data_IF_512849674899
#
_entry.id   IF_512849674899
#
_cell.length_a   1.000
_cell.length_b   1.000
_cell.length_c   1.000
_cell.angle_alpha   90.00
_cell.angle_beta   90.00
_cell.angle_gamma   90.00
#
_symmetry.space_group_name_H-M   'P 1'
#
loop_
_entity.id
_entity.type
_entity.pdbx_description
1 polymer ?
#
# COMPACT_ATOMS: atom_id res chain seq x y z
N UNK A 1 -31.16 36.97 -1.16
CA UNK A 1 -30.96 36.72 0.69
C UNK A 1 -30.79 34.87 0.51
N UNK A 2 -29.61 34.88 0.55
CA UNK A 2 -28.60 33.55 0.78
C UNK A 2 -27.76 33.56 2.03
N UNK A 3 -29.04 32.20 2.58
CA UNK A 3 -28.51 31.91 4.13
C UNK A 3 -27.09 31.60 3.76
N UNK A 4 -26.31 32.16 4.99
CA UNK A 4 -25.14 31.94 4.96
C UNK A 4 -24.50 30.06 5.78
N UNK A 5 -24.13 29.36 5.31
CA UNK A 5 -23.64 27.75 5.39
C UNK A 5 -23.13 27.82 6.65
N UNK A 6 -23.78 27.53 7.95
CA UNK A 6 -22.93 27.35 9.34
C UNK A 6 -21.89 26.35 9.61
N UNK A 7 -20.52 26.53 9.41
CA UNK A 7 -19.87 25.23 9.17
C UNK A 7 -19.19 24.96 10.75
N UNK A 8 -19.78 24.74 11.40
CA UNK A 8 -19.56 24.90 12.70
C UNK A 8 -19.90 23.33 13.71
N UNK A 9 -20.95 22.48 12.39
CA UNK A 9 -21.00 21.20 13.42
C UNK A 9 -19.84 20.33 13.53
N UNK A 10 -19.37 19.90 14.46
CA UNK A 10 -17.93 18.62 14.57
C UNK A 10 -18.83 17.49 13.86
N UNK A 11 -18.16 17.13 13.36
CA UNK A 11 -17.87 15.81 12.60
C UNK A 11 -17.96 14.90 13.87
N UNK A 12 -19.14 14.38 14.30
CA UNK A 12 -18.79 13.19 15.28
C UNK A 12 -18.70 12.05 15.03
N UNK A 13 -18.09 11.40 15.13
CA UNK A 13 -16.78 9.61 14.87
C UNK A 13 -17.72 8.78 15.82
N UNK A 14 -19.12 8.16 15.84
CA UNK A 14 -19.55 6.67 16.47
C UNK A 14 -18.66 6.07 17.04
N UNK A 15 -18.31 5.10 17.46
CA UNK A 15 -17.30 3.91 18.07
C UNK A 15 -17.79 3.10 17.00
N UNK A 16 -18.90 2.70 16.13
CA UNK A 16 -19.37 1.50 15.15
C UNK A 16 -18.52 1.90 14.62
N UNK A 17 -18.72 3.49 14.05
CA UNK A 17 -17.69 4.24 12.56
C UNK A 17 -16.06 3.75 12.91
N UNK A 18 -15.85 4.01 13.75
CA UNK A 18 -14.12 3.65 14.22
C UNK A 18 -13.63 2.53 14.65
N UNK A 19 -14.43 1.45 14.97
CA UNK A 19 -14.02 0.28 14.96
C UNK A 19 -14.17 -0.01 13.07
N UNK A 20 -14.94 0.36 12.75
CA UNK A 20 -15.45 -0.26 11.07
C UNK A 20 -14.08 -0.04 10.40
N UNK A 21 -13.76 1.63 10.37
CA UNK A 21 -12.37 1.92 9.97
C UNK A 21 -11.29 1.44 10.47
N UNK A 22 -11.27 1.06 11.48
CA UNK A 22 -9.54 0.40 12.35
C UNK A 22 -9.96 -0.82 12.05
N UNK A 23 -11.09 -1.86 11.45
CA UNK A 23 -10.92 -3.27 10.58
C UNK A 23 -11.02 -3.16 9.38
N UNK A 24 -11.10 -2.69 8.25
CA UNK A 24 -10.75 -1.88 7.55
C UNK A 24 -9.81 -1.98 7.22
N UNK A 25 -8.61 -0.74 7.58
CA UNK A 25 -7.43 -0.79 7.49
C UNK A 25 -6.08 -2.08 8.49
N UNK A 26 -6.47 -2.45 9.17
CA UNK A 26 -6.09 -3.82 9.89
C UNK A 26 -6.18 -4.94 8.40
N UNK A 27 -7.20 -4.85 7.65
CA UNK A 27 -7.64 -5.88 7.07
C UNK A 27 -6.46 -5.08 5.43
N UNK A 28 -6.63 -4.30 5.27
CA UNK A 28 -5.75 -3.56 3.92
C UNK A 28 -4.35 -4.36 4.21
N UNK A 29 -3.95 -3.47 5.64
CA UNK A 29 -2.60 -4.09 6.00
C UNK A 29 -1.90 -5.24 5.49
N UNK A 30 -2.96 -6.12 6.67
CA UNK A 30 -2.78 -7.41 6.22
C UNK A 30 -2.93 -7.92 4.81
N UNK A 31 -3.64 -7.75 4.24
CA UNK A 31 -3.46 -7.87 2.73
C UNK A 31 -2.09 -7.46 1.84
N UNK A 32 -1.58 -6.33 2.95
CA UNK A 32 0.03 -6.36 2.12
C UNK A 32 0.79 -6.60 2.64
N UNK A 33 0.83 -6.93 3.67
CA UNK A 33 2.10 -8.12 4.51
C UNK A 33 1.44 -9.47 3.67
N UNK A 34 0.78 -9.53 3.17
CA UNK A 34 0.40 -10.94 2.66
C UNK A 34 1.03 -11.45 1.22
N UNK A 35 0.27 -10.12 0.53
CA UNK A 35 1.47 -9.93 -0.86
C UNK A 35 2.90 -9.71 -0.94
N UNK A 36 3.13 -9.45 0.34
CA UNK A 36 5.17 -8.75 0.70
C UNK A 36 5.76 -10.00 0.06
N UNK A 37 4.77 -11.63 2.19
CA UNK A 37 5.54 -12.38 1.89
C UNK A 37 5.06 -13.84 0.75
N UNK A 38 4.18 -13.10 0.27
CA UNK A 38 4.15 -14.45 -0.92
C UNK A 38 4.96 -14.18 -1.92
N UNK A 39 5.35 -12.80 -2.44
CA UNK A 39 6.31 -12.07 -3.29
C UNK A 39 7.82 -12.42 -2.81
N UNK A 40 8.29 -12.14 -1.53
CA UNK A 40 9.11 -12.69 -1.14
C UNK A 40 9.52 -13.95 -0.81
N UNK A 41 8.70 -14.96 -0.21
CA UNK A 41 8.85 -16.69 -0.41
C UNK A 41 9.04 -16.98 -1.93
N UNK A 42 8.29 -16.06 -3.34
CA UNK A 42 8.46 -16.90 -4.52
C UNK A 42 9.75 -16.31 -5.42
N UNK A 43 10.42 -14.89 -4.80
CA UNK A 43 11.60 -14.38 -4.94
C UNK A 43 12.73 -15.49 -4.50
N UNK A 44 12.47 -16.15 -3.25
CA UNK A 44 13.10 -16.93 -3.13
C UNK A 44 13.62 -18.58 -2.93
N UNK A 45 12.50 -18.81 -4.00
CA UNK A 45 12.43 -20.37 -4.20
C UNK A 45 11.88 -20.33 -5.64
N UNK A 46 11.19 -19.68 -6.33
CA UNK A 46 11.09 -19.97 -7.41
C UNK A 46 11.07 -19.29 -8.90
N UNK A 47 12.00 -17.54 -8.22
CA UNK A 47 11.78 -16.58 -9.18
C UNK A 47 13.74 -16.84 -10.30
N UNK A 48 14.56 -16.97 -9.08
CA UNK A 48 16.09 -17.52 -10.29
C UNK A 48 15.91 -18.78 -10.80
N UNK A 49 14.68 -19.45 -11.29
CA UNK A 49 15.01 -20.68 -11.63
C UNK A 49 13.62 -20.37 -13.30
N UNK A 50 13.05 -19.62 -12.96
CA UNK A 50 11.84 -19.63 -14.03
C UNK A 50 12.03 -18.17 -14.37
N UNK A 51 12.28 -17.45 -14.45
CA UNK A 51 12.10 -15.90 -14.30
C UNK A 51 13.27 -15.22 -14.75
N UNK A 52 14.13 -15.38 -13.47
CA UNK A 52 15.97 -14.40 -13.65
C UNK A 52 16.65 -15.46 -13.63
N UNK A 53 16.78 -16.68 -15.01
CA UNK A 53 17.70 -17.67 -15.21
C UNK A 53 18.83 -17.18 -15.82
N UNK A 54 19.96 -17.14 -15.75
CA UNK A 54 21.21 -16.86 -16.08
C UNK A 54 22.30 -17.82 -15.88
N UNK A 55 23.38 -17.78 -16.56
CA UNK A 55 24.86 -18.80 -16.32
C UNK A 55 25.30 -18.82 -15.45
N UNK A 56 24.94 -17.53 -14.20
CA UNK A 56 25.31 -17.49 -12.89
C UNK A 56 24.26 -17.59 -12.00
N UNK A 57 24.10 -18.36 -11.17
CA UNK A 57 23.23 -18.83 -9.80
C UNK A 57 23.52 -17.64 -8.82
N UNK A 58 24.29 -17.01 -8.74
CA UNK A 58 24.40 -16.11 -7.99
C UNK A 58 23.42 -14.97 -8.45
N UNK A 59 23.72 -14.96 -9.58
CA UNK A 59 23.04 -13.25 -10.78
C UNK A 59 21.72 -13.52 -11.06
N UNK A 60 21.08 -14.98 -10.71
CA UNK A 60 20.22 -15.24 -10.98
C UNK A 60 19.06 -14.71 -9.84
N UNK A 61 19.70 -15.21 -8.81
CA UNK A 61 19.41 -15.18 -7.38
C UNK A 61 19.15 -13.32 -6.63
N UNK A 62 20.22 -12.60 -7.30
CA UNK A 62 20.48 -11.56 -7.05
C UNK A 62 19.03 -10.43 -7.66
N UNK A 63 19.05 -10.61 -9.41
CA UNK A 63 18.29 -10.16 -9.65
C UNK A 63 16.68 -10.98 -9.15
N UNK A 64 16.45 -11.66 -8.71
CA UNK A 64 14.97 -12.18 -8.17
C UNK A 64 14.71 -11.40 -6.62
N UNK A 65 15.60 -11.34 -5.98
CA UNK A 65 15.73 -10.38 -4.59
C UNK A 65 15.72 -8.88 -5.45
N UNK A 66 16.02 -8.30 -6.15
CA UNK A 66 16.18 -7.22 -6.48
C UNK A 66 14.68 -6.69 -7.16
N UNK A 67 13.90 -7.55 -7.89
CA UNK A 67 12.70 -7.10 -8.09
C UNK A 67 11.90 -7.61 -6.88
N UNK A 68 11.99 -7.94 -5.74
CA UNK A 68 11.58 -8.02 -4.37
C UNK A 68 11.42 -6.65 -4.23
N UNK A 69 12.94 -5.92 -4.09
CA UNK A 69 13.64 -4.54 -3.67
C UNK A 69 12.88 -3.86 -3.87
N UNK A 70 12.60 -3.66 -5.01
CA UNK A 70 11.69 -2.47 -6.24
C UNK A 70 10.37 -2.11 -5.60
N UNK A 71 9.62 -3.30 -4.89
CA UNK A 71 8.44 -3.19 -4.17
C UNK A 71 8.95 -2.28 -2.87
N UNK A 72 9.59 -2.57 -2.20
CA UNK A 72 9.80 -1.62 -1.29
C UNK A 72 10.21 -0.33 -1.76
N UNK A 73 10.81 -0.35 -2.79
CA UNK A 73 10.97 1.45 -3.29
C UNK A 73 9.62 2.24 -3.88
N UNK A 74 8.91 1.07 -4.48
CA UNK A 74 7.49 1.52 -4.53
C UNK A 74 6.48 2.26 -3.85
N UNK A 75 6.44 2.02 -2.30
CA UNK A 75 6.37 2.26 -1.25
C UNK A 75 6.22 3.70 -1.13
N UNK A 76 7.48 4.09 -0.85
CA UNK A 76 8.16 5.49 -0.29
C UNK A 76 7.41 6.39 -1.16
N UNK A 77 7.78 5.19 -2.53
CA UNK A 77 6.92 7.20 -4.18
C UNK A 77 5.25 7.00 -3.96
N UNK A 78 4.83 6.16 -3.62
CA UNK A 78 3.20 5.74 -3.29
C UNK A 78 2.69 6.69 -2.27
N UNK A 79 3.30 6.63 -1.05
CA UNK A 79 3.06 7.22 0.03
C UNK A 79 3.46 8.55 -0.19
N UNK A 80 4.31 9.32 -0.72
CA UNK A 80 4.48 10.14 -1.29
C UNK A 80 3.52 11.10 -2.32
N UNK A 81 3.12 10.09 -3.14
CA UNK A 81 1.92 10.50 -4.75
C UNK A 81 0.96 10.74 -3.85
N UNK A 82 0.32 9.32 -3.41
CA UNK A 82 -1.17 9.92 -2.47
C UNK A 82 -0.95 9.95 -1.30
N UNK A 83 -0.01 10.40 -0.68
CA UNK A 83 -0.07 11.55 0.69
C UNK A 83 -0.27 12.64 0.24
N UNK A 84 0.52 13.69 -0.60
CA UNK A 84 0.17 14.58 -0.75
C UNK A 84 -1.32 14.83 -1.73
N UNK A 85 -1.89 13.43 -2.30
CA UNK A 85 -2.96 14.06 -2.88
C UNK A 85 -4.23 13.41 -2.36
N UNK A 86 -4.12 13.12 -1.02
CA UNK A 86 -4.74 12.53 0.02
C UNK A 86 -5.07 13.65 0.76
N UNK A 87 -4.05 14.78 0.91
CA UNK A 87 -3.81 16.14 1.98
C UNK A 87 -5.20 17.15 0.48
N UNK A 88 -4.58 17.14 -0.30
CA UNK A 88 -5.02 17.90 -1.46
C UNK A 88 -6.55 17.88 -1.88
N UNK A 89 -7.02 16.63 -2.10
CA UNK A 89 -8.46 16.36 -2.54
C UNK A 89 -9.07 15.31 -1.33
N UNK A 90 -8.38 15.15 -0.45
CA UNK A 90 -9.27 14.35 0.40
C UNK A 90 -9.03 12.67 0.40
N UNK A 91 -8.94 12.33 1.78
CA UNK A 91 -8.16 10.93 2.21
C UNK A 91 -9.40 9.86 0.73
N UNK A 92 -10.61 10.10 1.17
CA UNK A 92 -11.68 9.47 0.67
C UNK A 92 -11.31 9.08 -0.95
N UNK A 93 -11.32 10.28 -1.41
CA UNK A 93 -11.24 10.10 -2.76
C UNK A 93 -10.42 9.45 -3.47
N UNK A 94 -8.76 9.52 -2.66
CA UNK A 94 -7.94 9.26 -3.15
C UNK A 94 -7.51 7.96 -3.32
N UNK A 95 -8.52 6.76 -2.40
CA UNK A 95 -8.22 5.41 -2.50
C UNK A 95 -9.74 4.98 -2.98
N UNK A 96 -10.16 5.61 -3.87
CA UNK A 96 -11.57 5.05 -5.17
C UNK A 96 -11.20 5.11 -6.08
#
# INVERSE_FOLDING_TARGET
MSTPRNPSTPVVVTETEARKVAFAAFVGTALEWYDYFLYGTAAAVVFNALYFVTDDPLVSTLAAFASFAVGFLARPVGAMLFGHLGDRIGRRKTLI
#
